data_IF_100053546742
#
_entry.id   IF_100053546742
#
_cell.length_a   1.000
_cell.length_b   1.000
_cell.length_c   1.000
_cell.angle_alpha   90.00
_cell.angle_beta   90.00
_cell.angle_gamma   90.00
#
_symmetry.space_group_name_H-M   'P 1'
#
loop_
_entity.id
_entity.type
_entity.pdbx_description
1 polymer ?
#
# COMPACT_ATOMS: atom_id res chain seq x y z
N UNK A 1 -14.12 -3.10 -22.69
CA UNK A 1 -14.22 -1.09 -22.10
C UNK A 1 -12.77 -0.65 -21.88
N UNK A 2 -12.24 -1.48 -20.90
CA UNK A 2 -11.16 -1.12 -20.45
C UNK A 2 -9.76 -1.03 -21.52
N UNK A 3 -9.40 -1.71 -22.44
CA UNK A 3 -8.92 -2.06 -23.38
C UNK A 3 -9.31 -1.24 -24.53
N UNK A 4 -10.21 -0.52 -24.56
CA UNK A 4 -10.36 0.37 -25.64
C UNK A 4 -9.83 1.76 -24.98
N UNK A 5 -10.30 2.32 -23.60
CA UNK A 5 -10.04 3.22 -23.47
C UNK A 5 -8.45 3.24 -23.35
N UNK A 6 -7.96 2.56 -23.34
CA UNK A 6 -6.18 3.02 -23.15
C UNK A 6 -5.69 3.01 -24.42
N UNK A 7 -6.21 2.68 -25.30
CA UNK A 7 -5.92 2.96 -26.99
C UNK A 7 -6.17 4.54 -26.83
N UNK A 8 -6.96 4.93 -26.64
CA UNK A 8 -8.03 6.16 -26.67
C UNK A 8 -7.34 7.69 -25.64
N UNK A 9 -7.18 6.63 -24.31
CA UNK A 9 -6.78 8.01 -23.71
C UNK A 9 -5.02 7.34 -23.33
N UNK A 10 -4.38 8.61 -23.75
CA UNK A 10 -2.96 7.92 -23.46
C UNK A 10 -2.49 8.94 -21.96
N UNK A 11 -2.73 9.56 -21.37
CA UNK A 11 -2.47 10.01 -20.14
C UNK A 11 -3.88 11.25 -19.41
N UNK A 12 -3.99 11.88 -18.21
CA UNK A 12 -4.56 12.74 -17.74
C UNK A 12 -3.37 13.86 -17.22
N UNK A 13 -3.72 15.41 -17.86
CA UNK A 13 -3.20 16.43 -17.18
C UNK A 13 -3.86 16.98 -16.12
N UNK A 14 -3.25 17.60 -14.54
CA UNK A 14 -4.18 17.95 -13.82
C UNK A 14 -3.86 19.49 -13.87
N UNK A 15 -5.34 20.05 -14.48
CA UNK A 15 -5.06 21.80 -14.94
C UNK A 15 -5.16 22.83 -14.03
N UNK A 16 -5.35 21.81 -12.44
CA UNK A 16 -4.76 22.74 -10.93
C UNK A 16 -3.03 23.03 -11.15
N UNK A 17 -2.54 22.15 -11.31
CA UNK A 17 -0.65 22.23 -11.00
C UNK A 17 -0.12 23.12 -12.80
N UNK A 18 -0.91 22.69 -13.57
CA UNK A 18 -1.07 23.40 -14.81
C UNK A 18 -1.13 24.74 -14.85
N UNK A 19 -2.26 25.34 -14.17
CA UNK A 19 -2.39 26.66 -13.67
C UNK A 19 -1.55 27.42 -12.69
N UNK A 20 -0.95 26.50 -11.80
CA UNK A 20 -0.20 27.02 -10.87
C UNK A 20 1.02 27.23 -11.43
N UNK A 21 1.38 26.48 -12.26
CA UNK A 21 2.72 26.89 -13.28
C UNK A 21 2.29 28.21 -13.91
N UNK A 22 1.35 28.69 -14.53
CA UNK A 22 1.34 29.45 -15.76
C UNK A 22 1.24 30.48 -14.84
N UNK A 23 0.33 31.01 -13.78
CA UNK A 23 -0.32 32.05 -13.01
C UNK A 23 0.52 31.98 -11.73
N UNK A 24 1.95 31.83 -12.08
CA UNK A 24 3.17 32.11 -11.26
C UNK A 24 2.27 33.28 -9.52
N UNK A 25 2.30 34.45 -10.37
CA UNK A 25 2.08 35.79 -10.13
C UNK A 25 0.94 35.66 -8.76
N UNK A 26 -0.22 34.90 -9.44
CA UNK A 26 -1.68 34.19 -8.37
C UNK A 26 -1.16 33.21 -7.47
N UNK A 27 -0.28 32.67 -7.90
CA UNK A 27 0.91 31.96 -6.79
C UNK A 27 1.03 32.46 -5.54
N UNK A 28 1.74 33.59 -6.21
CA UNK A 28 2.89 34.33 -5.06
C UNK A 28 1.90 35.57 -4.21
N UNK A 29 0.60 35.69 -4.56
CA UNK A 29 -0.20 36.57 -3.72
C UNK A 29 -1.66 35.67 -3.60
N UNK A 30 -1.18 34.05 -3.66
CA UNK A 30 -2.22 33.30 -2.34
C UNK A 30 -3.62 33.54 -2.84
N UNK A 31 -3.75 33.69 -4.03
CA UNK A 31 -5.38 34.04 -4.86
C UNK A 31 -5.52 32.15 -5.03
N UNK A 32 -7.10 31.93 -4.69
CA UNK A 32 -7.70 30.68 -5.40
C UNK A 32 -7.66 30.41 -6.28
N UNK A 33 -7.50 28.80 -6.81
CA UNK A 33 -7.55 28.50 -8.11
C UNK A 33 -8.65 27.31 -8.13
N UNK A 34 -9.52 27.66 -7.24
CA UNK A 34 -10.75 26.72 -7.78
C UNK A 34 -11.26 27.26 -9.25
N UNK A 35 -11.98 26.34 -10.19
CA UNK A 35 -12.25 26.86 -11.29
C UNK A 35 -13.45 27.91 -11.27
N UNK A 36 -14.41 28.40 -9.96
CA UNK A 36 -15.29 29.71 -10.00
C UNK A 36 -14.21 30.44 -9.97
N UNK A 37 -13.17 30.70 -8.99
CA UNK A 37 -12.48 32.41 -9.27
C UNK A 37 -11.60 32.46 -10.01
N UNK A 38 -10.68 31.24 -11.19
CA UNK A 38 -10.47 31.24 -12.34
C UNK A 38 -11.70 31.71 -13.24
N UNK A 39 -12.87 31.26 -13.18
CA UNK A 39 -13.95 31.43 -14.58
C UNK A 39 -14.25 33.14 -14.35
N UNK A 40 -14.34 33.60 -13.06
CA UNK A 40 -14.78 35.17 -12.75
C UNK A 40 -13.79 36.01 -13.41
N UNK A 41 -12.46 35.72 -12.65
CA UNK A 41 -11.48 36.91 -13.10
C UNK A 41 -10.77 36.56 -14.34
N UNK A 42 -10.73 35.83 -15.15
CA UNK A 42 -10.47 35.69 -16.52
C UNK A 42 -11.35 35.56 -17.85
N UNK A 43 -12.48 35.41 -17.18
CA UNK A 43 -13.80 34.66 -18.21
C UNK A 43 -14.75 35.63 -17.97
N UNK A 44 -14.96 35.85 -16.88
CA UNK A 44 -16.13 37.00 -16.04
C UNK A 44 -17.40 36.53 -15.26
N UNK A 45 -18.13 37.06 -14.59
CA UNK A 45 -18.84 36.32 -13.38
C UNK A 45 -19.93 35.57 -14.24
N UNK A 46 -20.82 35.93 -15.24
CA UNK A 46 -21.45 35.25 -16.26
C UNK A 46 -20.81 34.32 -16.30
N UNK A 47 -19.50 33.33 -16.40
CA UNK A 47 -19.14 32.34 -15.93
C UNK A 47 -19.19 31.65 -15.27
N UNK A 48 -19.75 31.77 -14.14
CA UNK A 48 -19.83 31.12 -12.53
C UNK A 48 -21.54 30.53 -12.84
N UNK A 49 -21.82 31.06 -13.19
CA UNK A 49 -23.71 30.27 -13.16
C UNK A 49 -23.37 29.31 -14.13
N UNK A 50 -24.12 28.23 -13.74
CA UNK A 50 -24.19 26.50 -13.99
C UNK A 50 -22.91 25.47 -13.82
N UNK A 51 -22.00 26.17 -13.14
CA UNK A 51 -20.34 25.10 -12.22
C UNK A 51 -21.65 24.69 -11.10
N UNK A 52 -21.00 23.00 -11.21
CA UNK A 52 -20.90 21.92 -10.96
C UNK A 52 -22.11 21.15 -11.79
N UNK A 53 -22.31 21.39 -13.20
CA UNK A 53 -22.81 20.32 -14.12
C UNK A 53 -21.64 20.14 -14.77
N UNK A 54 -21.33 18.74 -14.85
CA UNK A 54 -19.83 18.13 -15.39
C UNK A 54 -19.28 19.07 -17.07
N UNK A 55 -19.97 19.10 -18.30
CA UNK A 55 -20.44 19.54 -19.17
C UNK A 55 -20.04 20.93 -19.11
N UNK A 56 -20.38 21.83 -18.65
CA UNK A 56 -20.02 22.73 -17.99
C UNK A 56 -18.74 23.28 -17.57
N UNK A 57 -18.66 22.49 -16.61
CA UNK A 57 -17.11 22.56 -16.06
C UNK A 57 -16.03 21.99 -16.91
N UNK A 58 -16.29 21.19 -17.87
CA UNK A 58 -15.24 21.04 -18.75
C UNK A 58 -15.04 21.96 -19.95
N UNK A 59 -16.27 22.89 -20.44
CA UNK A 59 -16.31 23.64 -21.26
C UNK A 59 -15.82 24.70 -20.46
N UNK A 60 -16.13 25.58 -19.21
CA UNK A 60 -15.25 26.37 -18.63
C UNK A 60 -13.51 25.78 -18.33
N UNK A 61 -13.12 24.73 -18.70
CA UNK A 61 -11.73 24.65 -18.26
C UNK A 61 -10.82 24.53 -19.35
N UNK A 62 -11.93 24.59 -21.01
CA UNK A 62 -10.85 24.54 -22.15
C UNK A 62 -10.73 25.66 -22.49
N UNK A 63 -11.68 26.72 -21.94
CA UNK A 63 -11.71 27.85 -22.48
C UNK A 63 -10.85 28.74 -21.16
N UNK A 64 -10.87 28.32 -20.35
CA UNK A 64 -9.73 28.57 -19.42
C UNK A 64 -8.08 28.44 -19.93
N UNK A 65 -8.28 26.93 -20.49
CA UNK A 65 -6.79 27.00 -20.62
C UNK A 65 -6.54 27.60 -22.08
N UNK A 66 -7.19 27.63 -23.06
CA UNK A 66 -7.24 28.36 -24.04
C UNK A 66 -7.07 30.33 -23.39
N UNK A 67 -8.03 30.54 -23.15
CA UNK A 67 -7.48 32.50 -22.21
C UNK A 67 -6.01 32.45 -22.14
N UNK A 68 -6.01 31.55 -20.68
CA UNK A 68 -4.36 31.53 -20.09
C UNK A 68 -3.02 31.09 -21.05
N UNK A 69 -3.53 30.76 -22.53
CA UNK A 69 -2.59 30.76 -23.25
C UNK A 69 -1.48 29.38 -23.26
N UNK A 70 -2.37 28.03 -22.43
CA UNK A 70 -1.59 27.51 -22.16
C UNK A 70 -0.85 26.83 -23.67
N UNK A 71 0.46 25.89 -23.93
CA UNK A 71 0.97 25.31 -25.06
C UNK A 71 0.27 24.03 -25.02
N UNK A 72 -0.38 23.71 -26.06
CA UNK A 72 -0.30 21.97 -25.71
C UNK A 72 0.91 21.28 -25.99
N UNK A 73 1.91 21.21 -26.07
CA UNK A 73 3.41 20.48 -25.74
C UNK A 73 3.43 20.52 -24.28
N UNK A 74 3.37 21.80 -23.24
CA UNK A 74 3.31 22.32 -21.96
C UNK A 74 2.11 20.65 -21.42
N UNK A 75 0.67 21.10 -21.88
CA UNK A 75 -0.22 19.90 -21.19
C UNK A 75 0.32 18.46 -21.31
N UNK A 76 0.75 18.38 -22.42
CA UNK A 76 1.25 16.68 -22.72
C UNK A 76 2.48 16.38 -22.09
N UNK A 77 3.13 17.43 -22.19
CA UNK A 77 4.98 17.06 -21.02
C UNK A 77 4.36 17.28 -19.35
N UNK A 78 3.12 17.72 -18.69
CA UNK A 78 2.74 17.72 -17.86
C UNK A 78 1.68 16.67 -17.30
N UNK A 79 1.26 15.61 -18.07
CA UNK A 79 0.34 14.63 -18.56
C UNK A 79 1.22 13.39 -17.82
N UNK A 80 0.55 12.52 -16.74
CA UNK A 80 0.91 11.74 -16.36
C UNK A 80 -0.16 10.52 -17.14
N UNK A 81 0.76 9.62 -17.86
CA UNK A 81 0.75 8.44 -18.60
C UNK A 81 -0.53 7.72 -17.84
N UNK A 82 -1.58 7.25 -18.67
CA UNK A 82 -2.67 5.83 -18.11
C UNK A 82 -2.16 4.49 -17.45
N UNK A 83 -0.57 4.30 -17.96
CA UNK A 83 -0.05 3.01 -17.68
C UNK A 83 0.26 3.04 -16.16
N UNK A 84 0.89 4.75 -15.97
CA UNK A 84 1.40 5.35 -14.69
C UNK A 84 0.30 5.01 -13.41
N UNK A 85 -0.31 6.24 -13.72
CA UNK A 85 -1.88 6.04 -12.88
C UNK A 85 -2.45 4.65 -12.14
N UNK A 86 -2.77 4.02 -13.47
CA UNK A 86 -3.34 2.21 -12.94
C UNK A 86 -2.26 1.81 -12.19
N UNK A 87 -1.14 2.10 -12.62
CA UNK A 87 -0.10 1.31 -11.70
C UNK A 87 0.03 1.96 -10.13
N UNK A 88 -0.05 3.48 -10.25
CA UNK A 88 -0.13 4.08 -8.93
C UNK A 88 -0.92 3.86 -8.25
N UNK A 89 -2.04 3.95 -8.46
CA UNK A 89 -3.58 3.43 -7.91
C UNK A 89 -3.05 2.14 -7.42
N UNK A 90 -2.75 1.22 -8.24
CA UNK A 90 -3.12 -0.40 -7.24
C UNK A 90 -1.83 -0.78 -6.88
N UNK A 91 -0.79 0.18 -6.55
CA UNK A 91 0.29 -0.02 -5.71
C UNK A 91 0.48 0.83 -4.41
N UNK A 92 -0.50 1.88 -4.01
CA UNK A 92 -1.16 2.54 -3.48
C UNK A 92 -1.88 1.86 -2.69
N UNK A 93 -2.97 1.28 -3.31
CA UNK A 93 -3.53 0.04 -2.75
C UNK A 93 -3.08 -1.08 -2.11
N UNK A 94 -2.24 -1.58 -2.77
CA UNK A 94 -1.60 -3.27 -1.91
C UNK A 94 -1.00 -2.90 -1.21
N UNK A 95 -0.19 -1.70 -0.96
CA UNK A 95 1.13 -1.34 -0.08
C UNK A 95 0.50 -0.21 1.08
N UNK A 96 -0.96 -0.33 0.98
CA UNK A 96 -1.39 0.57 2.12
C UNK A 96 -1.15 0.40 3.22
N UNK A 97 -1.04 0.90 4.39
CA UNK A 97 -0.13 0.83 5.57
C UNK A 97 1.17 0.13 5.78
N UNK A 98 2.03 -0.38 4.47
CA UNK A 98 3.06 -1.03 4.43
C UNK A 98 4.08 -0.02 4.26
N UNK A 99 3.80 1.08 3.14
CA UNK A 99 4.55 2.43 3.04
C UNK A 99 3.52 3.15 2.69
N UNK A 100 4.62 4.16 2.55
CA UNK A 100 4.02 5.60 2.22
C UNK A 100 3.29 6.01 1.00
N UNK A 101 2.35 6.76 0.67
CA UNK A 101 1.94 6.92 -0.58
C UNK A 101 2.81 7.44 -1.99
N UNK A 102 3.79 8.32 -1.37
CA UNK A 102 5.03 8.53 -2.06
C UNK A 102 5.82 7.40 -2.42
N UNK A 103 6.39 6.98 -1.51
CA UNK A 103 7.11 5.66 -1.96
C UNK A 103 6.54 4.65 -3.60
N UNK A 104 4.88 4.57 -2.64
CA UNK A 104 4.09 3.85 -3.93
C UNK A 104 4.16 4.41 -5.38
N UNK A 105 4.00 5.78 -5.28
CA UNK A 105 3.86 6.55 -6.00
C UNK A 105 5.40 6.66 -7.12
N UNK A 106 6.51 6.46 -6.36
CA UNK A 106 7.49 6.92 -7.08
C UNK A 106 8.10 5.28 -7.63
N UNK A 107 7.55 3.90 -6.90
CA UNK A 107 7.67 2.65 -7.79
C UNK A 107 6.95 2.99 -8.93
N UNK A 108 6.03 3.68 -9.28
CA UNK A 108 4.77 3.64 -10.08
C UNK A 108 5.86 4.48 -11.20
N UNK A 109 6.90 5.88 -10.74
CA UNK A 109 7.57 6.34 -11.79
C UNK A 109 8.47 5.66 -12.28
N UNK A 110 8.82 4.97 -11.62
CA UNK A 110 10.35 4.11 -11.85
C UNK A 110 9.63 3.38 -12.88
N UNK A 111 8.21 3.15 -13.62
CA UNK A 111 7.89 2.44 -14.47
C UNK A 111 7.53 0.56 -13.83
N UNK A 112 7.55 0.55 -13.03
CA UNK A 112 7.45 -0.81 -11.71
C UNK A 112 6.38 -0.93 -11.26
N UNK A 113 5.52 -2.03 -11.96
CA UNK A 113 4.41 -2.23 -11.59
C UNK A 113 4.67 -3.68 -10.78
N UNK A 114 3.45 -3.94 -9.85
CA UNK A 114 2.76 -5.21 -8.87
C UNK A 114 3.45 -6.48 -9.32
N UNK A 115 3.05 -6.55 -10.91
CA UNK A 115 3.98 -8.16 -11.78
C UNK A 115 5.37 -7.91 -11.79
N UNK A 116 5.99 -6.45 -12.24
CA UNK A 116 7.45 -6.34 -12.16
C UNK A 116 8.17 -6.99 -10.06
N UNK A 117 7.00 -6.39 -9.75
CA UNK A 117 8.26 -6.68 -8.06
C UNK A 117 7.38 -8.19 -7.77
N UNK A 118 6.51 -8.82 -8.03
CA UNK A 118 6.28 -10.06 -7.53
C UNK A 118 6.73 -10.96 -8.29
N UNK A 119 7.25 -11.07 -9.68
CA UNK A 119 8.50 -11.43 -10.49
C UNK A 119 9.95 -11.32 -9.89
N UNK A 120 9.99 -9.81 -9.66
CA UNK A 120 11.79 -9.89 -9.24
C UNK A 120 11.66 -11.07 -7.83
N UNK A 121 10.30 -10.80 -6.85
CA UNK A 121 10.68 -11.63 -5.58
C UNK A 121 10.48 -13.13 -5.64
N UNK A 122 9.51 -13.26 -7.08
CA UNK A 122 9.83 -14.86 -6.89
C UNK A 122 11.36 -15.25 -7.97
N UNK A 123 11.98 -14.15 -8.23
CA UNK A 123 13.47 -14.63 -9.14
C UNK A 123 14.55 -14.83 -7.91
N UNK A 124 14.63 -14.10 -7.31
CA UNK A 124 15.69 -13.41 -6.16
C UNK A 124 15.05 -12.93 -4.75
N UNK A 125 13.99 -13.48 -4.71
CA UNK A 125 13.81 -12.68 -2.72
C UNK A 125 13.96 -11.45 -2.80
N UNK A 126 14.44 -10.79 -1.88
CA UNK A 126 14.91 -9.72 -1.15
C UNK A 126 15.60 -9.08 -2.03
N UNK A 127 17.20 -9.73 -2.46
CA UNK A 127 17.88 -9.06 -3.34
C UNK A 127 17.40 -8.61 -4.26
N UNK A 128 16.65 -9.38 -5.39
CA UNK A 128 16.17 -9.10 -6.63
C UNK A 128 15.11 -7.59 -6.03
N UNK A 129 14.46 -7.64 -5.61
CA UNK A 129 13.58 -6.41 -5.11
C UNK A 129 14.26 -4.94 -4.81
N UNK A 130 15.50 -5.64 -3.91
CA UNK A 130 16.21 -4.58 -3.50
C UNK A 130 17.17 -3.66 -4.61
N UNK A 131 17.41 -4.47 -5.64
CA UNK A 131 18.04 -3.99 -6.59
C UNK A 131 17.28 -3.47 -7.69
N UNK A 132 15.85 -4.03 -7.53
CA UNK A 132 14.78 -3.22 -8.80
C UNK A 132 14.80 -1.95 -8.08
N UNK A 133 14.60 -1.47 -6.68
CA UNK A 133 14.59 -0.40 -5.96
C UNK A 133 15.29 0.71 -5.71
N UNK A 134 16.95 0.02 -5.38
CA UNK A 134 17.67 0.95 -5.12
C UNK A 134 18.87 1.27 -6.23
N UNK A 135 18.67 0.30 -7.39
CA UNK A 135 19.09 0.54 -8.90
C UNK A 135 19.61 2.15 -8.94
N UNK A 136 20.98 2.47 -9.22
CA UNK A 136 20.93 4.47 -9.37
C UNK A 136 20.43 4.39 -10.83
N UNK A 137 19.32 5.70 -10.99
CA UNK A 137 19.33 5.87 -12.05
C UNK A 137 19.75 7.80 -12.08
N UNK A 138 21.00 8.63 -12.89
CA UNK A 138 21.26 9.76 -12.50
C UNK A 138 21.96 9.76 -10.99
N UNK A 139 22.67 9.29 -10.51
CA UNK A 139 23.21 9.02 -9.21
C UNK A 139 22.74 8.69 -8.30
N UNK A 140 21.44 9.09 -8.30
CA UNK A 140 19.98 8.55 -7.21
C UNK A 140 19.30 7.46 -7.00
N UNK A 141 19.16 6.82 -6.12
CA UNK A 141 18.38 5.90 -6.16
C UNK A 141 17.09 5.90 -6.85
N UNK A 142 16.48 5.10 -7.52
CA UNK A 142 15.45 4.76 -8.41
C UNK A 142 14.28 5.22 -7.76
N UNK A 143 13.97 4.54 -6.90
CA UNK A 143 12.96 4.36 -5.47
C UNK A 143 13.68 4.62 -4.20
N UNK A 144 14.29 4.04 -3.82
CA UNK A 144 14.54 4.01 -2.15
C UNK A 144 16.01 3.41 -1.89
N UNK A 145 16.56 3.48 -0.89
CA UNK A 145 17.62 2.74 -0.77
C UNK A 145 17.42 2.31 1.28
N UNK A 146 16.43 2.74 1.57
CA UNK A 146 16.04 2.45 2.81
C UNK A 146 15.02 1.07 2.87
N UNK A 147 16.67 -0.15 3.91
CA UNK A 147 16.25 -0.98 4.17
C UNK A 147 14.69 -1.56 4.38
N UNK A 148 14.55 -0.57 5.63
CA UNK A 148 13.50 -0.60 6.13
C UNK A 148 11.77 -0.48 5.60
N UNK A 149 11.69 0.37 4.22
CA UNK A 149 11.10 0.31 3.13
C UNK A 149 10.75 -1.45 2.29
N UNK A 150 12.31 -1.33 1.89
CA UNK A 150 12.27 -2.58 0.72
C UNK A 150 11.82 -3.52 1.83
N UNK A 151 12.47 -3.85 3.14
CA UNK A 151 11.31 -4.96 3.80
C UNK A 151 10.31 -5.09 3.96
N UNK A 152 9.48 -3.62 4.15
CA UNK A 152 8.34 -3.68 4.16
C UNK A 152 7.43 -3.77 3.09
N UNK A 153 8.16 -3.87 1.70
CA UNK A 153 7.33 -3.95 0.59
C UNK A 153 7.81 -5.60 0.54
N UNK A 154 8.72 -6.18 0.33
CA UNK A 154 9.13 -7.58 0.31
C UNK A 154 8.41 -8.61 1.55
N UNK A 155 7.73 -7.95 2.54
CA UNK A 155 7.01 -8.79 3.54
C UNK A 155 5.92 -8.69 2.72
N UNK A 156 5.21 -7.61 1.98
CA UNK A 156 3.62 -7.55 1.18
C UNK A 156 3.54 -8.52 0.19
N UNK A 157 5.02 -8.44 -0.64
CA UNK A 157 5.51 -9.34 -2.11
C UNK A 157 5.19 -11.20 -1.61
N UNK A 158 5.50 -11.11 -0.55
CA UNK A 158 5.55 -13.11 0.14
C UNK A 158 4.14 -13.39 0.09
N UNK A 159 4.20 -14.51 -0.63
CA UNK A 159 2.93 -14.97 -0.78
C UNK A 159 2.40 -16.15 0.86
N UNK A 160 1.12 -15.08 1.39
CA UNK A 160 0.63 -15.66 1.91
C UNK A 160 0.49 -17.12 2.42
N UNK A 161 1.44 -17.82 3.06
CA UNK A 161 1.64 -18.91 4.25
C UNK A 161 0.93 -19.10 5.52
N UNK A 162 -0.07 -20.09 5.17
CA UNK A 162 -0.73 -20.01 6.42
C UNK A 162 -0.85 -22.00 7.60
N UNK A 163 -0.85 -21.59 8.37
CA UNK A 163 -0.51 -22.95 8.96
C UNK A 163 -1.75 -24.16 8.77
N UNK A 164 -1.40 -25.26 8.96
CA UNK A 164 -2.39 -25.81 8.86
C UNK A 164 -3.69 -26.39 9.75
N UNK A 165 -5.04 -26.53 8.58
CA UNK A 165 -5.91 -25.69 9.31
C UNK A 165 -6.70 -24.02 8.98
N UNK A 166 -5.69 -23.64 7.81
CA UNK A 166 -5.98 -22.16 7.56
C UNK A 166 -5.76 -21.79 5.98
N UNK A 167 -6.75 -21.49 5.92
CA UNK A 167 -6.46 -21.01 4.78
C UNK A 167 -6.29 -19.19 3.80
N UNK A 168 -5.10 -18.70 2.96
CA UNK A 168 -4.77 -17.50 2.72
C UNK A 168 -6.25 -17.21 2.08
N UNK A 169 -6.87 -15.90 2.85
CA UNK A 169 -7.95 -14.92 2.12
C UNK A 169 -7.03 -13.21 1.96
N UNK A 170 -8.04 -12.40 0.83
CA UNK A 170 -7.74 -11.07 1.06
C UNK A 170 -8.64 -10.26 2.32
N UNK A 171 -8.18 -10.08 3.20
CA UNK A 171 -9.03 -9.68 4.58
C UNK A 171 -9.34 -8.05 3.96
N UNK A 172 -9.85 -7.09 4.70
CA UNK A 172 -9.76 -5.49 4.44
C UNK A 172 -8.71 -4.90 4.45
N UNK A 173 -7.79 -5.31 5.18
CA UNK A 173 -6.53 -5.04 5.00
C UNK A 173 -5.38 -5.61 4.58
N UNK A 174 -5.75 -6.54 4.02
CA UNK A 174 -4.60 -7.26 3.10
C UNK A 174 -4.89 -8.90 3.37
N UNK A 175 -3.84 -9.15 3.12
CA UNK A 175 -3.80 -10.85 2.41
C UNK A 175 -3.93 -11.57 4.43
N UNK A 176 -5.03 -12.20 4.87
CA UNK A 176 -4.71 -12.96 6.11
C UNK A 176 -5.14 -14.43 5.73
N UNK A 177 -4.72 -15.09 6.69
CA UNK A 177 -4.83 -16.57 7.20
C UNK A 177 -6.39 -16.91 8.38
N UNK A 178 -7.50 -17.51 7.27
CA UNK A 178 -8.83 -17.57 7.98
C UNK A 178 -8.75 -19.15 8.90
N UNK A 179 -9.15 -19.81 9.70
CA UNK A 179 -9.57 -20.99 9.71
C UNK A 179 -10.44 -21.24 9.42
N UNK A 180 -10.26 -22.81 8.95
CA UNK A 180 -11.06 -23.39 7.84
C UNK A 180 -12.51 -23.91 8.62
N UNK A 181 -12.29 -24.22 10.13
CA UNK A 181 -12.91 -24.80 10.79
C UNK A 181 -13.27 -23.64 12.17
N UNK A 182 -12.00 -22.71 12.26
CA UNK A 182 -12.06 -22.03 13.19
C UNK A 182 -12.43 -20.63 12.88
N UNK A 183 -13.15 -19.62 13.44
CA UNK A 183 -13.90 -18.45 13.50
C UNK A 183 -12.88 -17.29 14.01
N UNK A 184 -11.33 -17.54 13.62
CA UNK A 184 -10.29 -16.95 13.68
C UNK A 184 -9.23 -16.31 12.60
N UNK A 185 -9.07 -15.17 12.48
CA UNK A 185 -8.12 -14.95 11.44
C UNK A 185 -6.64 -14.23 12.03
N UNK A 186 -5.82 -14.43 11.51
CA UNK A 186 -4.57 -14.32 11.74
C UNK A 186 -3.48 -13.80 10.72
N UNK A 187 -2.40 -12.68 10.76
CA UNK A 187 -1.45 -12.80 9.68
C UNK A 187 -1.19 -13.63 9.31
N UNK A 188 -0.69 -13.16 7.58
CA UNK A 188 -0.13 -14.28 7.09
C UNK A 188 1.60 -14.58 7.50
N UNK A 189 2.05 -15.46 7.48
CA UNK A 189 3.57 -15.78 7.23
C UNK A 189 4.14 -15.60 8.42
N UNK A 190 3.22 -15.61 9.93
CA UNK A 190 3.16 -15.60 11.26
C UNK A 190 3.93 -17.26 11.25
N UNK A 191 5.35 -17.68 11.97
CA UNK A 191 5.59 -18.89 12.23
C UNK A 191 4.61 -19.64 13.30
N UNK A 192 4.88 -21.06 12.76
CA UNK A 192 3.92 -21.62 13.74
C UNK A 192 4.57 -21.50 15.07
N UNK A 193 3.13 -21.72 16.07
CA UNK A 193 3.96 -21.76 17.37
C UNK A 193 4.80 -23.31 17.25
N UNK A 194 5.70 -23.01 18.41
CA UNK A 194 6.34 -24.24 18.85
C UNK A 194 5.56 -24.77 19.64
N UNK A 195 5.90 -26.39 19.43
CA UNK A 195 5.33 -27.47 20.21
C UNK A 195 5.80 -27.51 21.88
N UNK A 196 4.52 -27.31 22.60
CA UNK A 196 4.56 -27.43 24.30
C UNK A 196 5.51 -28.32 24.63
N UNK A 197 6.78 -27.98 25.64
CA UNK A 197 7.47 -29.24 25.90
C UNK A 197 6.94 -29.44 27.33
N UNK A 198 6.49 -30.50 28.30
CA UNK A 198 5.96 -30.55 29.44
C UNK A 198 6.93 -32.14 30.06
N UNK A 199 8.08 -31.25 30.73
CA UNK A 199 8.16 -33.04 31.56
C UNK A 199 7.55 -33.47 33.01
N UNK A 200 6.73 -33.26 33.22
CA UNK A 200 5.52 -33.34 34.35
C UNK A 200 4.84 -34.05 33.56
N UNK A 201 3.33 -34.96 34.59
CA UNK A 201 2.40 -35.25 34.44
C UNK A 201 1.45 -34.29 34.02
N UNK A 202 1.34 -33.92 32.26
CA UNK A 202 0.29 -32.93 31.97
C UNK A 202 -1.31 -33.25 31.70
N UNK A 203 -1.79 -33.13 32.15
CA UNK A 203 -3.47 -33.45 32.25
C UNK A 203 -3.88 -32.45 30.73
N UNK A 204 -3.15 -31.04 30.54
CA UNK A 204 -3.79 -30.56 29.09
C UNK A 204 -2.73 -29.54 29.19
N UNK A 205 -2.73 -29.17 27.81
CA UNK A 205 -2.03 -27.72 27.07
C UNK A 205 -3.20 -26.80 27.25
N UNK A 206 -2.89 -25.21 27.40
CA UNK A 206 -3.97 -24.35 27.18
C UNK A 206 -2.85 -23.15 26.31
N UNK A 207 -3.80 -22.61 25.32
CA UNK A 207 -3.04 -21.97 24.51
C UNK A 207 -3.93 -20.53 24.95
N UNK A 208 -3.35 -19.66 25.17
CA UNK A 208 -3.92 -18.44 25.79
C UNK A 208 -2.74 -16.95 24.72
N UNK A 209 -3.29 -16.09 24.19
CA UNK A 209 -2.77 -15.27 23.81
C UNK A 209 -1.62 -14.94 23.25
N UNK A 210 -1.06 -16.02 22.43
CA UNK A 210 -0.10 -16.25 21.68
C UNK A 210 1.00 -17.12 22.51
N UNK A 211 0.49 -17.49 23.97
CA UNK A 211 1.30 -18.00 25.11
C UNK A 211 0.55 -19.33 25.25
N UNK A 212 1.83 -20.35 25.26
CA UNK A 212 1.55 -21.68 25.76
C UNK A 212 1.42 -22.07 26.91
N UNK A 213 0.99 -22.85 27.39
CA UNK A 213 0.95 -23.01 28.85
C UNK A 213 0.78 -24.94 29.22
N UNK A 214 1.86 -25.96 29.79
CA UNK A 214 1.35 -26.69 30.64
C UNK A 214 0.57 -26.56 31.84
N UNK A 215 -0.92 -27.59 31.56
CA UNK A 215 -1.33 -27.32 33.02
C UNK A 215 -1.50 -28.75 33.20
N UNK A 216 -2.24 -28.91 35.15
CA UNK A 216 -2.50 -30.36 35.65
C UNK A 216 -3.86 -30.01 36.09
N UNK A 217 -4.75 -30.71 35.69
CA UNK A 217 -6.57 -30.85 36.10
C UNK A 217 -6.22 -32.08 37.30
N UNK A 218 -7.17 -31.90 38.27
CA UNK A 218 -7.29 -32.87 39.20
C UNK A 218 -9.09 -32.58 39.85
N UNK A 219 -9.71 -33.83 39.33
CA UNK A 219 -11.44 -33.66 40.10
C UNK A 219 -11.54 -32.37 39.00
N UNK A 220 -11.74 -31.80 37.65
CA UNK A 220 -12.26 -31.48 36.96
C UNK A 220 -11.38 -29.49 37.38
N UNK A 221 -10.99 -29.69 38.50
CA UNK A 221 -10.37 -28.15 38.64
C UNK A 221 -8.31 -28.35 38.44
N UNK A 222 -8.37 -26.71 37.49
CA UNK A 222 -6.79 -26.61 37.39
C UNK A 222 -6.16 -26.51 38.71
N UNK A 223 -4.96 -27.49 39.18
CA UNK A 223 -4.63 -27.06 40.31
C UNK A 223 -2.97 -26.54 39.96
N UNK A 224 -2.56 -26.76 38.65
CA UNK A 224 -0.71 -26.06 38.44
C UNK A 224 -1.02 -25.65 37.05
N UNK A 225 -0.52 -24.55 36.39
CA UNK A 225 -0.08 -23.94 35.60
C UNK A 225 0.94 -23.66 35.28
N UNK A 226 1.84 -23.74 34.50
CA UNK A 226 3.68 -23.49 34.30
C UNK A 226 4.11 -23.23 32.76
N UNK A 227 4.79 -22.28 32.73
CA UNK A 227 5.19 -22.20 31.27
C UNK A 227 5.62 -23.53 30.21
N UNK A 228 5.65 -23.47 29.00
CA UNK A 228 6.42 -24.42 28.48
C UNK A 228 7.58 -24.76 29.05
N UNK A 229 8.17 -25.64 28.46
CA UNK A 229 9.68 -26.12 29.33
C UNK A 229 11.11 -25.72 28.28
N UNK A 230 10.34 -25.54 26.89
CA UNK A 230 11.00 -25.24 25.61
C UNK A 230 11.40 -23.79 25.30
N UNK A 231 11.81 -23.34 26.74
CA UNK A 231 11.57 -21.66 26.50
C UNK A 231 12.45 -20.89 25.83
N UNK A 232 13.80 -22.02 25.09
CA UNK A 232 14.61 -21.35 23.99
C UNK A 232 13.91 -21.05 22.51
N UNK A 233 13.07 -21.58 22.37
CA UNK A 233 11.94 -21.86 21.04
C UNK A 233 11.07 -20.87 21.62
N UNK A 234 10.32 -21.13 22.29
CA UNK A 234 9.62 -19.87 22.72
C UNK A 234 10.11 -18.84 22.98
N UNK A 235 11.15 -18.31 23.14
CA UNK A 235 12.05 -16.71 23.06
C UNK A 235 12.11 -16.39 21.52
N UNK A 236 13.00 -17.52 20.94
CA UNK A 236 13.10 -17.30 19.39
C UNK A 236 12.02 -17.14 18.71
N UNK A 237 10.77 -17.76 18.97
CA UNK A 237 9.30 -17.43 18.55
C UNK A 237 9.12 -15.97 18.56
N UNK A 238 8.89 -15.56 20.05
CA UNK A 238 8.52 -14.38 20.80
C UNK A 238 9.27 -12.90 19.83
N UNK A 239 10.96 -13.61 19.24
CA UNK A 239 11.89 -12.55 18.58
C UNK A 239 11.30 -12.24 17.04
N UNK A 240 10.86 -13.46 16.73
CA UNK A 240 10.42 -13.28 15.48
C UNK A 240 9.18 -12.65 15.13
N UNK A 241 8.12 -13.05 16.34
CA UNK A 241 6.64 -11.98 16.17
C UNK A 241 6.74 -10.67 17.07
N UNK A 242 7.66 -10.70 17.37
CA UNK A 242 7.33 -9.03 17.83
C UNK A 242 7.18 -8.08 17.09
N UNK A 243 7.22 -7.77 15.41
CA UNK A 243 6.99 -7.35 14.46
C UNK A 243 4.95 -7.22 13.88
N UNK A 244 4.62 -8.48 14.65
CA UNK A 244 3.29 -8.68 14.34
C UNK A 244 2.23 -8.66 15.57
N UNK A 245 3.25 -7.83 16.76
CA UNK A 245 2.00 -7.27 18.03
C UNK A 245 1.53 -6.55 17.80
N UNK A 246 1.75 -5.27 17.14
CA UNK A 246 1.30 -4.13 17.16
C UNK A 246 0.35 -3.77 16.41
N UNK A 247 -0.57 -4.99 16.03
CA UNK A 247 -1.35 -5.16 14.88
C UNK A 247 -2.97 -4.97 15.56
N UNK A 248 -2.79 -5.80 16.67
CA UNK A 248 -4.24 -6.47 16.87
C UNK A 248 -4.85 -5.08 18.09
#
# INVERSE_FOLDING_TARGET
MMEQFKKTVVGFADTLTIFKNFLTKRQEEKQSFKVEDLARDFLGPEFTEGLHNAAQDIKILSTLIDKINVPNDKLISMAKSTPFILADRALKKYFKGAVTSVIASKIALGRINLTTLKKGFQLGGYDSVKMLLAVKINNKPRVTKNEKTIKAIVDRLETCKCWDGYEPRNGTDGPECAGVFLRNVMPCNIPALPKCECTRNVSRIIVEKQVTWCSTVQDGKEIKRWRCENKKEWEEYEKQTAGFKNKS
#
